data_IF_703328149603
#
_entry.id   IF_703328149603
#
_cell.length_a   1.000
_cell.length_b   1.000
_cell.length_c   1.000
_cell.angle_alpha   90.00
_cell.angle_beta   90.00
_cell.angle_gamma   90.00
#
_symmetry.space_group_name_H-M   'P 1'
#
loop_
_entity.id
_entity.type
_entity.pdbx_description
1 polymer ?
#
# COMPACT_ATOMS: atom_id res chain seq x y z
N UNK A 1 -10.24 -3.64 -11.23
CA UNK A 1 -10.01 -5.02 -11.47
C UNK A 1 -9.07 -5.70 -11.45
N UNK A 2 -7.79 -5.43 -10.99
CA UNK A 2 -6.43 -6.26 -11.10
C UNK A 2 -6.94 -7.16 -9.65
N UNK A 3 -7.05 -6.24 -8.60
CA UNK A 3 -7.04 -6.34 -7.33
C UNK A 3 -8.14 -7.27 -7.09
N UNK A 4 -9.33 -7.75 -7.64
CA UNK A 4 -10.39 -8.26 -8.14
C UNK A 4 -10.19 -9.58 -8.41
N UNK A 5 -9.31 -9.52 -9.60
CA UNK A 5 -8.57 -10.61 -10.18
C UNK A 5 -7.82 -11.43 -9.52
N UNK A 6 -6.85 -10.90 -8.27
CA UNK A 6 -5.76 -11.93 -7.59
C UNK A 6 -6.14 -12.02 -6.62
N UNK A 7 -7.58 -11.50 -6.29
CA UNK A 7 -8.32 -12.05 -4.87
C UNK A 7 -8.97 -13.44 -5.25
N UNK A 8 -9.46 -13.46 -6.44
CA UNK A 8 -10.54 -14.60 -6.88
C UNK A 8 -9.91 -15.28 -7.57
N UNK A 9 -8.44 -15.47 -8.04
CA UNK A 9 -7.63 -15.99 -8.33
C UNK A 9 -7.58 -17.62 -8.28
N UNK A 10 -7.86 -18.52 -8.82
CA UNK A 10 -7.86 -19.91 -8.45
C UNK A 10 -6.92 -21.09 -9.33
N UNK A 11 -6.08 -19.97 -10.50
CA UNK A 11 -4.95 -20.07 -10.84
C UNK A 11 -4.09 -19.22 -10.85
N UNK A 12 -2.45 -20.04 -10.98
CA UNK A 12 -1.78 -19.11 -11.07
C UNK A 12 -1.76 -17.94 -12.23
N UNK A 13 -2.65 -18.47 -13.82
CA UNK A 13 -2.67 -17.91 -14.67
C UNK A 13 -3.17 -16.40 -14.60
N UNK A 14 -4.70 -16.93 -13.99
CA UNK A 14 -5.28 -15.61 -13.96
C UNK A 14 -4.48 -14.73 -12.40
N UNK A 15 -4.34 -15.43 -11.70
CA UNK A 15 -3.12 -14.26 -10.52
C UNK A 15 -2.18 -13.85 -11.31
N UNK A 16 -1.27 -14.51 -12.24
CA UNK A 16 -0.68 -13.24 -12.73
C UNK A 16 -1.35 -12.43 -14.42
N UNK A 17 -2.48 -12.62 -14.42
CA UNK A 17 -3.18 -11.68 -15.42
C UNK A 17 -3.61 -10.38 -14.46
N UNK A 18 -3.97 -10.92 -13.21
CA UNK A 18 -4.31 -9.94 -12.35
C UNK A 18 -3.14 -9.03 -12.07
N UNK A 19 -1.76 -9.49 -11.40
CA UNK A 19 -1.00 -8.68 -11.49
C UNK A 19 -0.46 -7.90 -12.40
N UNK A 20 -0.35 -8.37 -13.75
CA UNK A 20 0.07 -7.59 -14.94
C UNK A 20 -1.25 -6.21 -14.51
N UNK A 21 -2.63 -6.46 -14.61
CA UNK A 21 -3.59 -4.95 -14.94
C UNK A 21 -3.28 -4.52 -13.59
N UNK A 22 -2.42 -4.73 -12.70
CA UNK A 22 -1.79 -3.67 -11.42
C UNK A 22 -0.90 -3.07 -12.15
N UNK A 23 0.13 -3.70 -12.49
CA UNK A 23 1.83 -3.17 -13.14
C UNK A 23 1.03 -2.11 -14.69
N UNK A 24 -0.01 -2.48 -15.41
CA UNK A 24 -0.14 -1.06 -15.98
C UNK A 24 -1.35 -0.15 -15.17
N UNK A 25 -2.08 -0.22 -14.51
CA UNK A 25 -2.68 0.67 -13.58
C UNK A 25 -1.33 1.68 -12.75
N UNK A 26 -0.28 1.15 -12.17
CA UNK A 26 0.54 1.87 -11.55
C UNK A 26 1.36 2.44 -12.73
N UNK A 27 2.15 1.87 -13.93
CA UNK A 27 2.63 2.67 -15.15
C UNK A 27 1.82 3.91 -15.33
N UNK A 28 0.50 3.89 -15.51
CA UNK A 28 -0.64 4.44 -15.89
C UNK A 28 -0.80 5.96 -14.76
N UNK A 29 -0.92 5.46 -13.39
CA UNK A 29 -0.50 6.74 -12.33
C UNK A 29 0.47 7.21 -12.48
N UNK A 30 1.57 6.88 -12.36
CA UNK A 30 3.16 7.00 -12.51
C UNK A 30 3.07 8.35 -13.92
N UNK A 31 3.27 7.71 -14.67
CA UNK A 31 3.02 8.68 -15.59
C UNK A 31 1.78 9.82 -15.65
N UNK A 32 0.68 9.63 -15.37
CA UNK A 32 -0.52 10.40 -14.57
C UNK A 32 -0.05 11.78 -13.84
N UNK A 33 0.81 11.28 -12.58
CA UNK A 33 1.32 12.43 -11.97
C UNK A 33 2.49 13.26 -12.24
N UNK A 34 3.32 12.17 -13.41
CA UNK A 34 4.11 13.12 -13.88
C UNK A 34 3.87 14.00 -14.33
N UNK A 35 2.70 13.86 -15.68
CA UNK A 35 1.98 15.30 -16.01
C UNK A 35 1.80 16.58 -15.14
N UNK A 36 1.04 15.90 -13.73
CA UNK A 36 1.02 17.18 -12.91
C UNK A 36 1.62 18.26 -12.26
N UNK A 37 3.02 17.57 -12.03
CA UNK A 37 4.52 18.13 -11.46
C UNK A 37 4.26 19.24 -12.33
N UNK A 38 4.62 20.33 -12.06
CA UNK A 38 5.00 22.02 -13.20
C UNK A 38 6.24 22.12 -13.03
N UNK A 39 7.31 20.93 -12.82
CA UNK A 39 8.66 21.10 -12.48
C UNK A 39 8.68 20.72 -14.02
N UNK A 40 9.21 21.74 -15.04
CA UNK A 40 10.04 21.29 -15.72
C UNK A 40 11.10 21.36 -16.01
N UNK A 41 11.97 19.99 -16.70
CA UNK A 41 13.07 20.34 -17.12
C UNK A 41 13.41 18.69 -17.07
N UNK A 42 13.02 17.65 -17.20
CA UNK A 42 13.43 16.16 -17.29
C UNK A 42 12.01 15.70 -18.13
N UNK A 43 11.67 15.77 -19.15
CA UNK A 43 10.76 15.22 -20.54
C UNK A 43 11.09 13.85 -20.67
N UNK A 44 11.98 13.69 -20.90
CA UNK A 44 13.05 12.17 -21.52
C UNK A 44 13.03 11.31 -20.37
N UNK A 45 13.31 11.35 -19.12
CA UNK A 45 13.47 11.05 -17.83
C UNK A 45 11.99 10.12 -17.77
N UNK A 46 11.06 10.51 -17.80
CA UNK A 46 9.70 10.09 -17.36
C UNK A 46 9.17 8.63 -17.87
N UNK A 47 9.36 8.56 -18.79
CA UNK A 47 8.69 6.87 -19.49
C UNK A 47 9.64 5.63 -17.88
N UNK A 48 11.51 6.50 -17.97
CA UNK A 48 12.15 5.34 -17.40
C UNK A 48 11.97 5.27 -16.23
N UNK A 49 11.53 6.54 -15.40
CA UNK A 49 10.83 6.87 -14.15
C UNK A 49 9.75 5.75 -13.69
N UNK A 50 8.55 6.03 -14.77
CA UNK A 50 7.25 5.07 -14.41
C UNK A 50 7.54 3.55 -14.74
N UNK A 51 8.90 3.02 -15.63
CA UNK A 51 9.27 1.71 -15.32
C UNK A 51 9.86 1.50 -14.25
N UNK A 52 10.56 2.02 -13.53
CA UNK A 52 11.61 1.83 -12.60
C UNK A 52 10.51 1.52 -11.17
N UNK A 53 9.30 2.32 -11.22
CA UNK A 53 8.09 2.36 -10.07
C UNK A 53 7.39 0.64 -10.19
N UNK A 54 7.34 0.53 -11.55
CA UNK A 54 6.61 -0.65 -11.91
C UNK A 54 7.38 -2.19 -11.81
N UNK A 55 9.06 -2.10 -11.99
CA UNK A 55 10.45 -2.78 -12.13
C UNK A 55 9.90 -4.02 -11.37
N UNK A 56 9.77 -3.70 -9.81
CA UNK A 56 9.58 -4.59 -8.63
C UNK A 56 8.35 -5.79 -9.35
N UNK A 57 7.11 -5.09 -9.59
CA UNK A 57 5.65 -5.58 -9.98
C UNK A 57 5.98 -6.57 -11.19
N UNK A 58 6.48 -5.86 -12.17
CA UNK A 58 6.65 -6.62 -13.39
C UNK A 58 7.71 -8.08 -13.04
N UNK A 59 8.31 -7.96 -12.41
CA UNK A 59 9.13 -9.06 -12.05
C UNK A 59 8.52 -10.03 -11.26
N UNK A 60 7.78 -9.58 -10.20
CA UNK A 60 6.84 -10.62 -9.62
C UNK A 60 5.95 -11.21 -10.84
N UNK A 61 5.29 -10.52 -11.84
CA UNK A 61 4.23 -10.69 -12.81
C UNK A 61 4.94 -12.01 -13.40
N UNK A 62 6.62 -11.70 -14.13
CA UNK A 62 7.41 -12.87 -14.69
C UNK A 62 7.02 -13.92 -13.81
N UNK A 63 7.73 -14.23 -12.48
CA UNK A 63 8.28 -15.02 -11.84
C UNK A 63 6.84 -16.00 -11.67
N UNK A 64 5.35 -14.85 -11.70
CA UNK A 64 4.12 -15.58 -11.46
C UNK A 64 3.93 -16.59 -12.65
N UNK A 65 4.65 -15.76 -13.88
CA UNK A 65 4.09 -16.59 -15.40
C UNK A 65 5.05 -17.94 -15.36
N UNK A 66 6.25 -17.41 -14.85
CA UNK A 66 7.20 -19.11 -14.45
C UNK A 66 6.80 -20.05 -14.03
N UNK A 67 6.33 -19.44 -12.62
CA UNK A 67 5.28 -20.54 -11.75
C UNK A 67 4.60 -21.23 -12.50
N UNK A 68 3.88 -20.69 -13.33
CA UNK A 68 2.54 -21.18 -13.61
C UNK A 68 2.81 -22.11 -14.76
N UNK A 69 4.10 -21.89 -15.55
CA UNK A 69 4.90 -22.59 -16.77
C UNK A 69 5.30 -23.91 -16.21
N UNK A 70 6.14 -23.68 -15.00
CA UNK A 70 6.52 -24.97 -14.12
C UNK A 70 5.43 -26.08 -13.63
N UNK A 71 4.37 -25.30 -13.05
CA UNK A 71 3.54 -26.28 -12.26
C UNK A 71 2.80 -27.14 -13.20
N UNK A 72 2.92 -26.62 -14.58
CA UNK A 72 2.07 -27.22 -15.47
C UNK A 72 2.67 -28.06 -16.36
N UNK A 73 3.78 -27.83 -16.63
CA UNK A 73 5.66 -28.82 -16.45
C UNK A 73 5.69 -29.96 -15.81
N UNK A 74 5.41 -30.22 -14.49
CA UNK A 74 5.57 -30.41 -13.63
C UNK A 74 4.33 -31.69 -12.87
N UNK A 75 2.99 -30.45 -12.68
CA UNK A 75 1.79 -31.55 -12.33
C UNK A 75 0.63 -31.62 -13.56
N UNK A 76 0.68 -30.89 -14.50
CA UNK A 76 -0.18 -31.08 -15.46
C UNK A 76 -1.40 -30.27 -15.00
N UNK A 77 -1.32 -29.13 -14.10
CA UNK A 77 -2.35 -28.43 -14.12
C UNK A 77 -1.48 -26.64 -13.59
N UNK A 78 -2.51 -25.88 -13.14
CA UNK A 78 -2.05 -24.20 -12.60
C UNK A 78 -3.03 -24.18 -11.69
N UNK A 79 -3.60 -24.57 -11.41
CA UNK A 79 -4.61 -24.58 -10.22
C UNK A 79 -3.77 -24.76 -8.85
N UNK A 80 -4.30 -23.44 -7.69
CA UNK A 80 -3.81 -23.21 -6.34
C UNK A 80 -4.22 -24.03 -4.97
N UNK A 81 -5.03 -24.89 -5.70
CA UNK A 81 -5.56 -25.77 -4.26
C UNK A 81 -5.22 -27.08 -4.55
N UNK A 82 -4.74 -27.50 -5.43
CA UNK A 82 -3.89 -28.58 -5.92
C UNK A 82 -3.19 -29.40 -4.08
N UNK A 83 -3.32 -30.16 -4.21
CA UNK A 83 -3.10 -31.13 -3.04
C UNK A 83 -1.36 -31.13 -3.03
N UNK A 84 -0.40 -30.87 -4.17
CA UNK A 84 0.61 -31.12 -3.66
C UNK A 84 1.12 -30.06 -4.91
N UNK A 85 1.63 -29.00 -4.56
CA UNK A 85 2.57 -27.84 -4.85
C UNK A 85 4.14 -28.31 -4.73
N UNK A 86 4.94 -28.39 -5.65
CA UNK A 86 6.25 -28.34 -5.69
C UNK A 86 6.65 -27.40 -4.49
N UNK A 87 7.47 -27.33 -3.73
CA UNK A 87 8.20 -26.68 -2.75
C UNK A 87 9.02 -25.34 -3.68
N UNK A 88 9.72 -25.80 -4.42
CA UNK A 88 10.74 -24.85 -5.26
C UNK A 88 9.36 -23.67 -6.36
N UNK A 89 8.24 -23.96 -6.40
CA UNK A 89 7.11 -23.27 -6.83
C UNK A 89 6.95 -22.45 -5.89
N UNK A 90 6.60 -23.07 -4.74
CA UNK A 90 6.18 -22.28 -3.77
C UNK A 90 6.77 -21.02 -2.80
N UNK A 91 8.05 -21.28 -2.91
CA UNK A 91 9.51 -20.59 -3.03
C UNK A 91 9.22 -19.18 -3.76
N UNK A 92 9.20 -19.73 -4.82
CA UNK A 92 9.21 -18.56 -5.94
C UNK A 92 7.97 -17.94 -5.97
N UNK A 93 7.13 -18.03 -5.65
CA UNK A 93 5.40 -17.45 -5.47
C UNK A 93 5.78 -16.70 -4.41
N UNK A 94 6.61 -16.83 -3.34
CA UNK A 94 6.78 -15.94 -1.93
C UNK A 94 7.46 -14.80 -2.36
N UNK A 95 8.63 -15.36 -2.92
CA UNK A 95 10.26 -14.11 -3.52
C UNK A 95 8.40 -12.86 -4.59
N UNK A 96 7.77 -13.53 -5.40
CA UNK A 96 7.22 -12.76 -6.42
C UNK A 96 6.30 -11.86 -5.39
N UNK A 97 5.65 -12.82 -4.29
CA UNK A 97 4.68 -11.75 -3.44
C UNK A 97 5.52 -10.57 -2.36
N UNK A 98 7.20 -11.22 -2.65
CA UNK A 98 7.17 -10.25 -1.44
C UNK A 98 8.11 -8.94 -2.71
N UNK A 99 8.41 -9.19 -3.73
CA UNK A 99 8.71 -8.41 -4.91
C UNK A 99 7.35 -7.27 -5.05
N UNK A 100 6.27 -7.84 -5.23
CA UNK A 100 4.91 -7.37 -5.00
C UNK A 100 4.66 -6.39 -4.24
N UNK A 101 4.86 -6.65 -2.91
CA UNK A 101 4.49 -5.58 -1.92
C UNK A 101 5.79 -4.24 -1.73
N UNK A 102 6.50 -4.50 -2.96
CA UNK A 102 7.28 -3.29 -2.92
C UNK A 102 7.81 -2.57 -1.75
N UNK A 103 8.43 -3.79 -1.11
CA UNK A 103 8.80 -3.49 0.44
C UNK A 103 10.02 -2.87 -0.09
N UNK A 104 10.43 -1.51 1.06
CA UNK A 104 11.59 -1.02 1.27
C UNK A 104 12.70 -1.94 1.18
N UNK A 105 14.29 -1.25 0.43
CA UNK A 105 14.28 -0.03 -0.53
C UNK A 105 13.43 0.03 -1.72
N UNK A 106 13.01 -1.14 -2.27
CA UNK A 106 12.21 -1.16 -3.60
C UNK A 106 10.63 -0.70 -3.65
N UNK A 107 10.33 0.49 -2.69
CA UNK A 107 9.12 1.52 -2.45
C UNK A 107 9.58 2.54 -3.70
N UNK A 108 8.33 2.54 -4.29
CA UNK A 108 8.20 4.02 -4.89
C UNK A 108 8.02 5.41 -4.62
N UNK A 109 9.16 6.40 -4.58
CA UNK A 109 9.85 7.49 -4.24
C UNK A 109 8.67 8.24 -4.20
N UNK A 110 8.24 8.99 -5.22
CA UNK A 110 7.58 10.32 -6.26
C UNK A 110 6.18 9.96 -5.71
N UNK A 111 5.65 9.11 -5.10
CA UNK A 111 4.08 9.00 -5.20
C UNK A 111 4.26 9.66 -3.28
N UNK A 112 3.86 10.88 -3.52
CA UNK A 112 4.34 11.85 -2.07
C UNK A 112 2.35 12.60 -1.86
N UNK A 113 1.99 12.26 -2.87
CA UNK A 113 0.41 12.46 -2.16
C UNK A 113 -0.26 11.16 -1.78
N UNK A 114 -1.46 11.29 -0.67
CA UNK A 114 -2.15 10.58 -0.28
C UNK A 114 -2.72 9.72 -1.38
N UNK A 115 -3.59 10.42 -2.27
CA UNK A 115 -3.82 9.41 -3.12
C UNK A 115 -3.17 8.45 -4.09
N UNK A 116 -2.15 9.27 -4.03
CA UNK A 116 -0.36 8.41 -4.73
C UNK A 116 -0.80 6.96 -3.66
N UNK A 117 -0.47 7.19 -2.35
CA UNK A 117 0.18 6.37 -0.95
C UNK A 117 -1.65 5.19 -1.37
N UNK A 118 -2.59 5.99 -1.28
CA UNK A 118 -4.00 5.14 -1.30
C UNK A 118 -3.55 3.78 -2.86
N UNK A 119 -2.81 4.30 -3.69
CA UNK A 119 -2.88 3.36 -5.21
C UNK A 119 -1.59 2.22 -5.15
N UNK A 120 -0.24 2.70 -4.30
CA UNK A 120 0.65 1.89 -4.03
C UNK A 120 -0.21 0.76 -3.09
N UNK A 121 -1.06 0.91 -2.37
CA UNK A 121 -1.85 0.19 -1.14
C UNK A 121 -2.58 -1.04 -1.62
N UNK A 122 -3.37 -0.85 -3.00
CA UNK A 122 -4.15 -2.09 -4.01
C UNK A 122 -3.06 -3.12 -4.48
N UNK A 123 -1.40 -2.72 -4.91
CA UNK A 123 -0.55 -4.09 -5.08
C UNK A 123 0.09 -4.25 -4.14
N UNK A 124 0.48 -3.44 -3.22
CA UNK A 124 1.34 -3.73 -1.76
C UNK A 124 0.45 -5.28 -1.24
N UNK A 125 -0.99 -4.77 -0.62
CA UNK A 125 -1.92 -5.46 -0.24
C UNK A 125 -2.09 -7.16 -1.28
N UNK A 126 -2.51 -7.28 -2.33
CA UNK A 126 -2.04 -8.22 -3.13
C UNK A 126 -1.06 -8.55 -3.10
N UNK A 127 0.39 -8.34 -2.78
CA UNK A 127 1.32 -8.66 -2.48
C UNK A 127 1.75 -9.61 -1.12
N UNK A 128 1.05 -8.86 0.09
CA UNK A 128 0.78 -9.88 0.90
C UNK A 128 -0.20 -10.09 0.88
N UNK A 129 -1.20 -10.83 0.23
CA UNK A 129 -2.55 -11.62 0.12
C UNK A 129 -1.65 -12.62 -0.04
N UNK A 130 -0.98 -12.68 -1.38
CA UNK A 130 -0.51 -13.77 -2.12
C UNK A 130 0.44 -14.36 -0.88
N UNK A 131 1.06 -13.70 -0.51
CA UNK A 131 2.67 -14.25 0.80
C UNK A 131 1.91 -15.03 1.47
N UNK A 132 0.54 -14.34 2.71
CA UNK A 132 -0.47 -14.63 3.39
C UNK A 132 -1.07 -16.35 2.76
N UNK A 133 -1.45 -16.30 1.56
CA UNK A 133 -1.47 -17.87 0.95
C UNK A 133 -0.57 -18.77 0.97
N UNK A 134 0.23 -18.53 0.54
CA UNK A 134 1.32 -19.38 0.23
C UNK A 134 2.26 -20.24 1.94
N UNK A 135 2.32 -19.02 2.27
CA UNK A 135 2.40 -19.48 3.88
C UNK A 135 1.57 -20.65 4.48
N UNK A 136 0.11 -19.85 4.54
CA UNK A 136 -0.78 -21.23 4.94
C UNK A 136 -1.01 -22.26 3.82
N UNK A 137 -0.46 -22.56 2.80
CA UNK A 137 -0.26 -23.84 2.24
C UNK A 137 1.19 -24.36 2.95
N UNK A 138 1.90 -24.12 3.21
CA UNK A 138 3.31 -24.76 3.40
C UNK A 138 4.04 -23.26 3.64
N UNK A 139 4.84 -23.50 5.54
CA UNK A 139 5.51 -22.36 5.40
C UNK A 139 6.99 -22.25 5.21
N UNK A 140 7.47 -22.10 3.74
CA UNK A 140 8.54 -22.01 3.03
C UNK A 140 8.99 -21.11 3.62
N UNK A 141 8.94 -19.71 3.57
CA UNK A 141 9.93 -18.88 4.08
C UNK A 141 10.38 -18.47 5.53
N UNK A 142 11.21 -19.23 6.30
CA UNK A 142 11.18 -19.01 7.56
C UNK A 142 11.53 -17.50 8.31
N UNK A 143 10.67 -17.28 9.40
CA UNK A 143 10.50 -15.83 9.73
C UNK A 143 11.80 -15.32 10.58
N UNK A 144 13.13 -16.12 9.90
CA UNK A 144 14.34 -15.93 10.57
C UNK A 144 15.07 -15.35 8.82
N UNK A 145 14.26 -15.58 7.87
CA UNK A 145 15.27 -15.21 6.59
C UNK A 145 15.27 -13.79 6.87
N UNK A 146 16.25 -13.22 5.27
CA UNK A 146 16.16 -12.49 4.46
C UNK A 146 15.21 -11.13 4.72
N UNK A 147 13.26 -11.80 4.25
CA UNK A 147 12.40 -11.13 4.59
C UNK A 147 11.88 -10.56 5.61
N UNK A 148 12.55 -11.40 6.77
CA UNK A 148 11.91 -10.60 7.85
C UNK A 148 13.00 -9.60 8.49
N UNK A 149 13.71 -9.90 7.90
CA UNK A 149 15.01 -8.61 8.10
C UNK A 149 14.53 -7.38 7.26
N UNK A 150 14.18 -7.43 6.50
CA UNK A 150 13.56 -6.45 5.36
C UNK A 150 12.36 -6.19 5.71
N UNK A 151 11.26 -6.55 6.48
CA UNK A 151 9.96 -6.14 7.17
C UNK A 151 10.59 -5.28 8.15
N UNK A 152 11.43 -5.82 8.91
CA UNK A 152 11.89 -5.15 10.33
C UNK A 152 12.67 -3.70 9.56
N UNK A 153 13.57 -4.15 8.69
CA UNK A 153 13.96 -2.75 8.38
C UNK A 153 12.65 -1.65 7.69
N UNK A 154 11.77 -1.95 6.99
CA UNK A 154 10.87 -1.20 6.41
C UNK A 154 10.29 -0.33 7.68
N UNK A 155 9.64 -1.84 8.12
CA UNK A 155 8.88 -0.81 9.64
C UNK A 155 9.38 0.46 10.31
N UNK A 156 11.21 0.59 10.53
CA UNK A 156 12.07 1.12 11.15
C UNK A 156 11.88 2.68 10.10
N UNK A 157 12.40 2.23 8.79
CA UNK A 157 12.08 3.26 7.92
C UNK A 157 11.02 3.99 8.27
N UNK A 158 9.87 3.01 7.98
CA UNK A 158 8.32 3.73 8.10
C UNK A 158 8.09 4.53 8.85
N UNK A 159 7.95 4.07 10.15
CA UNK A 159 8.28 4.96 11.95
C UNK A 159 8.94 6.06 11.39
N UNK A 160 10.09 5.82 11.36
CA UNK A 160 10.99 7.31 11.11
C UNK A 160 10.73 8.67 9.99
N UNK A 161 10.30 7.94 9.06
CA UNK A 161 10.01 8.82 7.53
C UNK A 161 8.65 9.44 8.57
N UNK A 162 8.04 8.82 8.84
CA UNK A 162 6.65 9.09 9.41
C UNK A 162 6.53 10.75 10.46
N UNK A 163 7.47 10.29 11.76
CA UNK A 163 7.55 10.81 12.55
C UNK A 163 8.36 12.00 11.93
N UNK A 164 9.92 12.26 11.35
CA UNK A 164 10.61 13.09 10.33
C UNK A 164 9.81 14.07 9.09
N UNK A 165 8.78 13.04 9.12
CA UNK A 165 7.56 14.10 7.75
C UNK A 165 6.84 14.60 8.24
N UNK A 166 6.66 14.80 9.55
CA UNK A 166 5.61 15.33 10.32
C UNK A 166 6.31 16.64 11.13
N UNK A 167 6.97 16.52 11.45
CA UNK A 167 8.09 17.25 12.10
C UNK A 167 8.54 18.22 11.79
N UNK A 168 8.89 18.09 9.97
CA UNK A 168 8.87 18.97 8.91
C UNK A 168 8.25 19.98 8.60
N UNK A 169 7.15 19.75 8.19
CA UNK A 169 6.15 19.54 7.72
C UNK A 169 5.61 20.85 8.30
N UNK A 170 5.93 20.83 9.73
CA UNK A 170 5.82 22.29 10.73
C UNK A 170 6.45 23.19 10.94
N UNK A 171 7.61 23.08 9.77
CA UNK A 171 8.57 24.11 8.93
C UNK A 171 8.47 24.92 7.80
N UNK A 172 7.77 24.15 6.72
CA UNK A 172 7.72 24.80 5.83
C UNK A 172 6.06 25.27 5.09
N UNK A 173 6.42 26.08 5.44
CA UNK A 173 4.65 26.76 5.11
C UNK A 173 4.35 26.16 3.13
N UNK A 174 4.20 24.87 2.85
CA UNK A 174 3.81 24.71 2.17
C UNK A 174 4.65 22.81 2.04
N UNK A 175 4.83 22.30 2.45
CA UNK A 175 5.18 21.03 3.20
C UNK A 175 3.99 20.01 3.13
N UNK A 176 2.91 19.58 2.44
CA UNK A 176 1.97 18.98 2.43
C UNK A 176 1.80 17.61 3.59
N UNK A 177 1.39 16.88 3.66
CA UNK A 177 1.32 15.36 5.02
C UNK A 177 1.88 14.47 4.00
N UNK A 178 2.76 14.60 2.70
CA UNK A 178 3.18 13.16 1.75
C UNK A 178 4.22 12.50 3.05
N UNK A 179 4.88 13.36 3.22
CA UNK A 179 5.94 12.02 4.03
C UNK A 179 5.29 11.32 4.90
N UNK A 180 4.55 12.04 5.27
CA UNK A 180 3.52 10.91 6.65
C UNK A 180 2.57 9.55 5.67
N UNK A 181 2.50 9.99 4.97
CA UNK A 181 1.49 8.68 4.15
C UNK A 181 2.57 7.86 3.76
N UNK A 182 3.97 8.10 3.27
CA UNK A 182 4.41 7.26 2.44
C UNK A 182 5.35 7.01 3.74
N UNK A 183 5.46 7.31 5.13
CA UNK A 183 6.25 6.55 5.89
C UNK A 183 5.02 5.52 6.24
N UNK A 184 4.18 5.99 6.97
CA UNK A 184 2.86 5.00 7.31
C UNK A 184 2.72 4.02 6.28
N UNK A 185 2.80 3.80 5.12
CA UNK A 185 2.62 2.88 3.98
C UNK A 185 3.69 1.82 3.93
N UNK A 186 4.93 2.70 4.15
CA UNK A 186 6.39 1.58 4.22
C UNK A 186 5.98 0.31 5.70
N UNK A 187 5.69 1.45 6.62
CA UNK A 187 5.54 0.86 7.68
C UNK A 187 4.51 -0.13 7.70
N UNK A 188 3.27 0.02 7.27
CA UNK A 188 1.96 -1.06 7.37
C UNK A 188 2.55 -2.11 6.31
N UNK A 189 3.39 -2.06 5.16
CA UNK A 189 3.71 -3.48 4.05
C UNK A 189 4.82 -3.91 5.11
N UNK A 190 5.72 -3.44 5.87
CA UNK A 190 6.81 -4.29 6.68
C UNK A 190 6.06 -4.53 8.00
N UNK A 191 5.13 -4.70 8.64
CA UNK A 191 4.09 -5.14 9.53
C UNK A 191 3.20 -5.91 9.20
N UNK A 192 2.59 -6.00 7.61
CA UNK A 192 2.01 -7.47 6.66
C UNK A 192 2.92 -8.01 6.44
N UNK A 193 4.14 -7.94 6.12
CA UNK A 193 5.35 -8.96 6.14
C UNK A 193 6.00 -9.42 7.45
N UNK A 194 6.02 -9.11 8.36
CA UNK A 194 6.30 -9.59 9.35
C UNK A 194 5.54 -10.29 10.08
N UNK A 195 4.25 -10.12 10.03
CA UNK A 195 2.57 -10.56 10.36
C UNK A 195 2.53 -12.22 9.59
N UNK A 196 2.61 -11.70 8.18
CA UNK A 196 2.67 -13.03 7.16
C UNK A 196 3.82 -13.88 7.73
N UNK A 197 4.94 -13.36 8.15
CA UNK A 197 6.09 -14.94 7.99
C UNK A 197 6.31 -15.40 9.61
N UNK A 198 6.06 -14.60 10.18
CA UNK A 198 5.51 -14.68 11.61
C UNK A 198 4.54 -15.55 12.20
N UNK A 199 3.49 -15.21 11.66
CA UNK A 199 1.98 -16.35 11.87
C UNK A 199 1.52 -16.81 10.88
N UNK A 200 2.26 -17.84 10.37
CA UNK A 200 1.60 -18.48 8.70
C UNK A 200 0.17 -19.35 9.30
N UNK A 201 -0.64 -19.37 8.40
CA UNK A 201 -1.98 -19.56 8.19
C UNK A 201 -3.09 -18.50 8.78
N UNK A 202 -2.66 -17.79 9.30
CA UNK A 202 -4.01 -16.96 10.27
C UNK A 202 -4.52 -16.15 9.29
N UNK A 203 -6.03 -15.88 9.49
CA UNK A 203 -6.53 -14.55 8.70
C UNK A 203 -5.71 -13.49 8.83
N UNK A 204 -5.79 -12.64 7.49
CA UNK A 204 -4.91 -11.70 7.18
C UNK A 204 -5.81 -10.12 7.61
N UNK A 205 -5.86 -10.33 8.78
CA UNK A 205 -6.35 -8.88 9.84
C UNK A 205 -4.98 -7.60 9.88
N UNK A 206 -3.97 -7.99 9.11
CA UNK A 206 -3.63 -6.37 8.95
C UNK A 206 -3.90 -5.94 7.47
N UNK A 207 -4.19 -6.75 6.11
CA UNK A 207 -5.06 -6.10 5.09
C UNK A 207 -6.63 -6.00 5.59
N UNK A 208 -7.03 -6.62 6.21
CA UNK A 208 -8.27 -6.29 6.51
C UNK A 208 -8.84 -4.77 6.77
N UNK A 209 -8.05 -4.47 8.26
CA UNK A 209 -7.02 -3.16 9.05
C UNK A 209 -6.99 -1.93 8.09
N UNK A 210 -6.32 -2.47 6.91
CA UNK A 210 -6.03 -1.50 6.08
C UNK A 210 -7.06 -0.87 5.23
N UNK A 211 -7.47 -2.22 4.29
CA UNK A 211 -8.76 -1.63 3.72
C UNK A 211 -9.72 -0.93 4.37
N UNK A 212 -10.03 -1.27 5.51
CA UNK A 212 -11.27 -0.39 6.68
C UNK A 212 -10.66 1.07 6.44
N UNK A 213 -9.64 0.85 7.06
CA UNK A 213 -9.08 2.51 7.38
C UNK A 213 -8.95 3.09 6.37
N UNK A 214 -8.31 2.70 4.98
CA UNK A 214 -8.15 3.17 3.50
C UNK A 214 -9.69 4.12 2.89
N UNK A 215 -10.89 2.63 3.30
CA UNK A 215 -11.80 2.98 2.75
C UNK A 215 -12.71 4.13 3.15
N UNK A 216 -12.16 4.24 4.50
CA UNK A 216 -12.82 5.55 5.44
C UNK A 216 -11.97 6.66 4.90
N UNK A 217 -10.57 6.77 4.35
CA UNK A 217 -10.07 8.00 4.46
C UNK A 217 -10.25 8.05 2.81
N UNK A 218 -10.82 7.01 1.80
CA UNK A 218 -11.39 7.47 0.20
C UNK A 218 -12.16 7.98 0.45
N UNK A 219 -13.62 7.47 1.63
CA UNK A 219 -14.58 8.41 1.82
C UNK A 219 -14.48 9.53 2.13
N UNK A 220 -13.43 10.07 3.02
CA UNK A 220 -13.58 11.33 3.75
C UNK A 220 -12.85 12.40 2.42
N UNK A 221 -11.63 12.01 1.78
CA UNK A 221 -11.27 12.51 0.45
C UNK A 221 -12.04 12.42 -0.86
N UNK A 222 -13.27 11.78 -0.90
CA UNK A 222 -14.13 12.00 -2.02
C UNK A 222 -15.38 12.77 -1.39
N UNK A 223 -15.83 13.14 -0.06
CA UNK A 223 -16.36 13.94 0.46
C UNK A 223 -16.51 15.43 0.10
N UNK A 224 -15.20 15.44 -0.85
CA UNK A 224 -14.58 17.29 -1.33
C UNK A 224 -15.53 17.84 -2.70
N UNK A 225 -15.69 16.32 -3.29
CA UNK A 225 -15.66 16.47 -4.92
C UNK A 225 -17.07 17.00 -5.05
N UNK A 226 -17.11 18.84 -5.02
CA UNK A 226 -17.95 19.68 -5.37
C UNK A 226 -17.51 18.30 -7.22
N UNK A 227 -19.00 18.13 -7.63
CA UNK A 227 -19.19 17.45 -8.61
C UNK A 227 -18.60 18.29 -9.26
N UNK A 228 -17.36 18.30 -10.28
CA UNK A 228 -16.49 19.15 -11.65
C UNK A 228 -18.08 18.01 -12.47
N UNK A 229 -18.88 19.01 -13.32
CA UNK A 229 -20.26 18.33 -14.00
C UNK A 229 -19.21 17.20 -14.80
N UNK A 230 -20.07 16.26 -14.58
CA UNK A 230 -19.42 15.08 -14.94
C UNK A 230 -20.12 14.99 -16.81
N UNK A 231 -18.69 15.54 -17.64
CA UNK A 231 -18.96 15.98 -18.80
C UNK A 231 -19.24 14.37 -19.64
N UNK A 232 -20.10 13.93 -19.43
CA UNK A 232 -20.48 12.85 -20.05
C UNK A 232 -20.23 12.84 -21.55
N UNK A 233 -19.47 11.98 -22.77
CA UNK A 233 -19.02 12.14 -24.03
C UNK A 233 -20.20 12.44 -24.92
N UNK A 234 -19.92 13.30 -25.51
CA UNK A 234 -20.96 14.19 -26.35
C UNK A 234 -22.10 12.71 -26.81
N UNK A 235 -21.62 11.35 -27.50
CA UNK A 235 -22.79 9.83 -27.42
C UNK A 235 -23.61 9.71 -26.51
N UNK A 236 -23.12 10.11 -25.14
CA UNK A 236 -24.04 9.54 -23.97
C UNK A 236 -24.78 11.39 -23.70
N UNK A 237 -24.43 12.37 -23.61
CA UNK A 237 -25.09 13.53 -23.50
C UNK A 237 -26.28 13.29 -24.32
N UNK A 238 -26.31 13.31 -25.76
CA UNK A 238 -27.15 13.23 -26.77
C UNK A 238 -28.26 12.07 -26.08
N UNK A 239 -27.61 11.13 -25.87
CA UNK A 239 -28.38 9.79 -25.37
C UNK A 239 -28.78 9.91 -23.93
N UNK A 240 -28.69 10.74 -23.06
CA UNK A 240 -29.39 11.43 -22.22
C UNK A 240 -30.43 12.45 -21.96
N UNK A 241 -30.11 13.37 -23.19
CA UNK A 241 -31.36 14.39 -23.63
C UNK A 241 -32.17 13.78 -24.31
N UNK A 242 -32.25 12.55 -24.92
CA UNK A 242 -33.13 11.98 -25.54
C UNK A 242 -34.10 11.06 -24.74
N UNK A 243 -33.33 10.50 -23.81
CA UNK A 243 -34.15 9.87 -23.05
C UNK A 243 -34.79 11.26 -21.92
N UNK A 244 -34.37 12.12 -21.51
CA UNK A 244 -34.87 12.92 -21.07
C UNK A 244 -35.78 14.08 -21.45
N UNK A 245 -35.76 13.97 -22.59
CA UNK A 245 -37.17 14.44 -23.70
C UNK A 245 -38.09 13.54 -23.52
N UNK A 246 -38.08 12.30 -23.70
CA UNK A 246 -39.35 10.93 -24.07
C UNK A 246 -39.36 10.69 -22.69
N UNK A 247 -38.50 10.15 -21.81
CA UNK A 247 -38.74 9.63 -20.40
C UNK A 247 -39.35 10.56 -18.99
N UNK A 248 -38.29 11.87 -19.31
CA UNK A 248 -38.38 12.69 -18.25
C UNK A 248 -39.59 13.39 -17.75
N UNK A 249 -40.14 13.83 -18.89
CA UNK A 249 -41.56 14.62 -18.14
C UNK A 249 -42.35 13.75 -17.72
N UNK A 250 -42.25 12.33 -17.55
CA UNK A 250 -43.32 11.42 -16.97
C UNK A 250 -42.69 10.66 -15.72
N UNK A 251 -41.44 11.33 -15.79
CA UNK A 251 -40.71 10.51 -14.02
C UNK A 251 -40.51 11.49 -13.44
N UNK A 252 -40.48 12.69 -13.93
CA UNK A 252 -39.95 14.27 -13.14
C UNK A 252 -40.70 14.23 -12.08
N UNK A 253 -42.19 14.36 -12.30
CA UNK A 253 -42.98 14.63 -10.86
C UNK A 253 -43.09 13.40 -9.76
N UNK A 254 -42.20 12.39 -10.07
CA UNK A 254 -42.10 11.47 -9.41
C UNK A 254 -40.29 11.24 -8.62
N UNK A 255 -39.52 11.48 -9.45
CA UNK A 255 -38.38 11.97 -9.14
C UNK A 255 -38.10 13.29 -8.41
N UNK A 256 -39.10 14.27 -8.32
CA UNK A 256 -39.07 15.56 -7.93
C UNK A 256 -39.38 15.25 -6.38
N UNK A 257 -40.70 14.47 -6.14
CA UNK A 257 -41.29 13.84 -4.90
C UNK A 257 -40.25 13.02 -4.13
N UNK A 258 -39.79 12.24 -5.13
CA UNK A 258 -38.51 11.59 -4.06
C UNK A 258 -37.42 12.60 -3.54
N UNK A 259 -36.94 13.54 -4.11
CA UNK A 259 -36.27 13.98 -3.80
C UNK A 259 -36.55 15.54 -2.55
N UNK A 260 -37.91 15.39 -3.01
CA UNK A 260 -38.54 16.46 -1.65
C UNK A 260 -38.72 15.64 -0.63
N UNK A 261 -38.70 14.59 -0.35
CA UNK A 261 -38.99 13.52 0.51
C UNK A 261 -37.96 12.79 1.21
N UNK A 262 -36.97 12.76 0.22
CA UNK A 262 -35.69 12.79 0.86
C UNK A 262 -34.94 14.16 1.74
N UNK A 263 -35.26 15.41 0.93
CA UNK A 263 -34.52 16.34 1.26
C UNK A 263 -35.29 16.74 2.79
N UNK A 264 -36.65 16.37 2.70
CA UNK A 264 -37.08 16.51 4.36
C UNK A 264 -36.85 15.70 5.18
N UNK A 265 -36.65 14.42 4.91
CA UNK A 265 -36.08 13.12 5.81
C UNK A 265 -34.23 13.66 6.17
N UNK A 266 -33.92 14.15 5.27
CA UNK A 266 -32.30 14.59 5.49
C UNK A 266 -32.16 15.72 5.85
N UNK A 267 -33.02 16.54 5.90
CA UNK A 267 -32.83 18.11 6.68
C UNK A 267 -32.70 17.96 8.00
N UNK A 268 -33.05 16.87 8.89
CA UNK A 268 -32.26 16.97 10.12
C UNK A 268 -30.87 16.48 9.70
N UNK A 269 -30.25 15.89 9.25
CA UNK A 269 -28.80 15.30 8.96
C UNK A 269 -28.66 16.65 8.28
N UNK A 270 -29.20 16.98 7.58
CA UNK A 270 -28.19 19.32 6.88
C UNK A 270 -28.08 19.62 8.51
N UNK A 271 -29.12 19.81 9.58
CA UNK A 271 -29.21 20.72 10.69
C UNK A 271 -27.89 19.85 11.60
N UNK A 272 -28.28 18.60 11.75
CA UNK A 272 -26.83 17.92 12.14
C UNK A 272 -25.29 18.35 12.02
N UNK A 273 -25.47 18.03 10.58
CA UNK A 273 -24.42 18.38 9.82
C UNK A 273 -23.37 20.01 9.94
N UNK A 274 -24.32 20.71 10.21
CA UNK A 274 -24.00 22.50 10.81
C UNK A 274 -23.74 22.41 12.37
N UNK A 275 -24.50 21.29 13.14
CA UNK A 275 -23.94 21.46 14.26
C UNK A 275 -22.28 21.31 14.71
N UNK A 276 -22.03 22.10 15.71
CA UNK A 276 -20.51 21.88 15.76
C UNK A 276 -19.60 20.13 16.29
N UNK A 277 -20.35 19.58 16.70
CA UNK A 277 -20.67 17.94 17.17
C UNK A 277 -20.35 17.62 15.79
N UNK A 278 -21.06 17.55 14.96
CA UNK A 278 -20.90 17.04 13.61
C UNK A 278 -19.63 17.58 12.61
N UNK A 279 -19.18 18.68 12.99
CA UNK A 279 -17.76 19.31 12.57
C UNK A 279 -16.96 18.49 12.99
N UNK A 280 -16.27 18.94 14.17
CA UNK A 280 -15.52 18.46 15.31
C UNK A 280 -15.40 17.01 15.01
N UNK A 281 -16.22 15.94 15.03
CA UNK A 281 -16.65 14.37 14.99
C UNK A 281 -16.26 13.70 13.68
N UNK A 282 -16.61 14.82 12.23
CA UNK A 282 -15.60 14.60 10.71
C UNK A 282 -14.88 14.61 11.09
N UNK A 283 -13.88 14.96 11.58
CA UNK A 283 -12.65 15.28 11.84
C UNK A 283 -12.02 13.84 12.53
N UNK A 284 -12.65 13.38 13.84
CA UNK A 284 -12.73 12.72 14.25
C UNK A 284 -12.34 10.97 13.90
N UNK A 285 -13.49 10.81 12.92
CA UNK A 285 -13.54 9.90 11.99
C UNK A 285 -12.15 9.71 11.04
N UNK A 286 -11.65 10.35 10.25
CA UNK A 286 -10.44 9.99 9.80
C UNK A 286 -9.15 9.62 10.36
N UNK A 287 -9.12 10.78 11.78
CA UNK A 287 -8.08 10.55 12.55
C UNK A 287 -8.10 9.67 13.48
N UNK A 288 -9.50 8.62 13.41
CA UNK A 288 -9.63 6.97 14.23
C UNK A 288 -8.94 6.37 12.62
N UNK A 289 -9.20 6.35 11.79
CA UNK A 289 -8.85 5.86 10.19
C UNK A 289 -7.66 5.50 10.32
N UNK A 290 -6.70 6.72 10.47
CA UNK A 290 -4.77 7.05 10.52
C UNK A 290 -4.70 6.32 11.93
N UNK A 291 -5.12 6.56 13.23
CA UNK A 291 -4.75 6.09 14.36
C UNK A 291 -4.81 4.17 14.62
N UNK A 292 -6.28 4.07 14.00
CA UNK A 292 -5.92 2.43 13.75
C UNK A 292 -4.91 1.68 12.85
N UNK A 293 -4.56 2.49 11.90
CA UNK A 293 -3.18 2.13 11.33
C UNK A 293 -1.86 1.92 11.99
N UNK A 294 -1.80 2.61 12.86
CA UNK A 294 -1.07 2.87 13.87
C UNK A 294 -1.29 1.60 15.04
N UNK A 295 -2.19 1.44 14.91
CA UNK A 295 -2.52 -0.15 15.84
C UNK A 295 -3.33 0.32 16.74
N UNK A 296 -3.80 1.67 17.18
CA UNK A 296 -4.51 2.48 18.12
C UNK A 296 -5.33 1.07 19.17
N UNK A 297 -5.23 0.92 20.29
CA UNK A 297 -5.98 0.09 21.24
C UNK A 297 -7.35 0.16 20.49
N UNK A 298 -8.21 -1.13 21.06
CA UNK A 298 -9.69 -1.40 20.82
C UNK A 298 -9.97 -1.15 19.03
N UNK A 299 -8.88 -1.03 17.89
CA UNK A 299 -9.76 -0.92 16.86
C UNK A 299 -8.75 -2.20 16.21
N UNK A 300 -9.70 -2.32 14.93
CA UNK A 300 -9.01 -3.38 13.59
C UNK A 300 -7.52 -3.68 13.76
N UNK A 301 -6.94 -2.14 13.30
CA UNK A 301 -5.30 -2.50 13.95
C UNK A 301 -5.09 -3.12 14.92
N UNK A 302 -5.35 -2.53 15.98
CA UNK A 302 -4.83 -3.13 17.16
C UNK A 302 -4.92 -4.80 17.08
N UNK A 303 -6.11 -5.51 16.88
CA UNK A 303 -6.21 -6.77 16.50
C UNK A 303 -5.37 -7.30 15.70
N UNK A 304 -4.72 -6.82 14.35
CA UNK A 304 -3.67 -7.14 13.54
C UNK A 304 -2.29 -7.48 14.43
N UNK A 305 -1.85 -6.45 15.23
CA UNK A 305 -0.80 -6.08 15.65
C UNK A 305 -0.65 -6.89 17.51
N UNK A 306 -1.25 -6.89 17.69
CA UNK A 306 -1.71 -7.87 19.27
C UNK A 306 -0.70 -9.48 19.13
N UNK A 307 -1.78 -9.91 18.32
CA UNK A 307 -1.18 -11.42 17.89
C UNK A 307 0.75 -11.53 17.45
N UNK A 308 0.77 -10.48 17.02
CA UNK A 308 2.22 -10.25 16.54
C UNK A 308 3.20 -10.03 17.59
N UNK A 309 2.87 -8.94 18.06
CA UNK A 309 3.34 -8.53 19.71
C UNK A 309 3.41 -9.80 20.48
N UNK A 310 2.67 -10.60 20.58
CA UNK A 310 2.34 -11.84 21.29
C UNK A 310 3.68 -13.02 20.89
N UNK A 311 2.93 -13.49 19.69
CA UNK A 311 4.09 -14.70 19.10
C UNK A 311 5.82 -13.62 18.79
N UNK A 312 5.83 -12.86 18.53
CA UNK A 312 7.68 -12.54 19.05
C UNK A 312 7.89 -12.48 20.52
N UNK A 313 7.29 -12.20 21.46
CA UNK A 313 7.64 -12.25 22.95
C UNK A 313 7.55 -13.57 23.44
N UNK A 314 6.63 -14.48 22.61
CA UNK A 314 7.05 -15.82 23.27
C UNK A 314 7.94 -16.51 22.63
N UNK A 315 8.31 -15.97 21.00
CA UNK A 315 9.64 -17.01 20.66
C UNK A 315 11.30 -15.74 21.24
N UNK A 316 11.45 -15.32 21.76
CA UNK A 316 11.79 -14.46 22.23
C UNK A 316 12.59 -13.39 21.16
N UNK A 317 12.32 -13.45 19.76
CA UNK A 317 12.48 -12.84 18.66
C UNK A 317 12.84 -11.51 18.62
N UNK A 318 14.27 -10.97 18.20
CA UNK A 318 14.68 -9.96 18.36
C UNK A 318 13.92 -8.52 17.97
N UNK A 319 13.20 -9.01 16.87
CA UNK A 319 12.17 -8.10 15.73
C UNK A 319 11.40 -7.79 16.77
N UNK A 320 10.73 -8.29 17.84
CA UNK A 320 10.21 -7.47 18.32
C UNK A 320 10.28 -5.79 18.88
N UNK A 321 11.68 -5.53 19.23
CA UNK A 321 12.44 -4.49 19.65
C UNK A 321 12.57 -3.65 18.33
N UNK A 322 12.59 -3.86 16.81
CA UNK A 322 12.64 -3.21 16.25
C UNK A 322 11.24 -2.78 15.75
N UNK A 323 10.03 -3.21 15.92
CA UNK A 323 8.12 -3.12 15.82
C UNK A 323 8.38 -2.40 17.17
N UNK A 324 8.48 -2.02 18.68
CA UNK A 324 8.68 -1.52 19.53
C UNK A 324 8.64 0.23 19.21
N UNK A 325 10.19 0.05 18.03
CA UNK A 325 10.45 1.54 17.90
C UNK A 325 9.77 1.93 16.65
N UNK A 326 9.80 1.47 15.91
CA UNK A 326 9.31 1.61 15.06
C UNK A 326 7.94 1.84 14.82
N UNK A 327 6.93 1.90 15.83
CA UNK A 327 5.13 1.83 16.47
C UNK A 327 5.67 2.95 17.03
N UNK A 328 6.84 3.22 17.75
CA UNK A 328 7.04 4.18 18.62
C UNK A 328 7.16 5.83 17.60
N UNK A 329 8.05 5.63 17.18
CA UNK A 329 8.03 6.35 15.92
C UNK A 329 6.81 6.93 15.03
N UNK A 330 6.41 5.97 14.73
CA UNK A 330 4.86 5.95 14.17
C UNK A 330 4.11 6.99 14.91
N UNK A 331 3.75 6.64 16.23
CA UNK A 331 2.89 7.18 17.19
C UNK A 331 3.28 8.81 17.30
N UNK A 332 4.35 9.07 17.56
CA UNK A 332 5.21 10.39 17.18
C UNK A 332 4.95 10.99 16.31
N UNK A 333 4.59 10.48 15.04
CA UNK A 333 4.13 11.15 13.74
C UNK A 333 3.19 11.30 13.53
N UNK A 334 2.43 10.44 13.96
CA UNK A 334 1.01 10.72 13.69
C UNK A 334 0.51 11.59 15.20
N UNK A 335 1.00 12.04 16.52
CA UNK A 335 0.58 13.16 17.20
C UNK A 335 1.20 14.31 17.04
N UNK A 336 2.38 14.59 16.02
CA UNK A 336 2.14 15.83 15.29
C UNK A 336 1.55 15.91 14.18
N UNK A 337 1.33 14.96 13.42
CA UNK A 337 0.77 15.42 12.16
C UNK A 337 -0.89 15.38 12.14
N UNK A 338 -1.18 15.08 13.50
CA UNK A 338 -2.79 14.76 13.24
C UNK A 338 -3.73 16.02 13.04
N UNK A 339 -3.03 17.28 13.86
CA UNK A 339 -3.74 18.77 13.83
C UNK A 339 -3.97 19.20 12.33
N UNK A 340 -2.50 18.76 11.74
CA UNK A 340 -2.34 19.51 10.25
C UNK A 340 -2.82 18.66 9.30
N UNK A 341 -2.88 17.44 9.58
CA UNK A 341 -3.91 16.74 8.21
C UNK A 341 -5.47 16.98 8.18
N UNK A 342 -5.80 17.30 9.27
CA UNK A 342 -7.58 17.62 9.70
C UNK A 342 -7.70 19.10 10.11
N UNK A 343 -6.66 20.02 10.01
CA UNK A 343 -7.39 21.52 10.07
C UNK A 343 -8.60 21.93 9.52
N UNK A 344 -9.68 22.60 10.00
CA UNK A 344 -11.53 22.51 9.56
C UNK A 344 -11.39 23.70 8.08
N UNK A 345 -10.94 23.07 7.11
CA UNK A 345 -11.40 23.33 5.82
C UNK A 345 -12.81 22.03 4.92
N UNK A 346 -12.94 21.77 5.89
CA UNK A 346 -13.70 20.09 5.04
C UNK A 346 -15.39 19.76 5.38
N UNK A 347 -16.25 19.96 5.37
CA UNK A 347 -17.61 19.70 5.87
C UNK A 347 -18.29 18.59 4.71
N UNK A 348 -18.16 17.15 5.42
CA UNK A 348 -18.05 15.59 4.64
C UNK A 348 -19.65 16.14 4.12
N UNK A 349 -20.57 15.52 3.37
CA UNK A 349 -21.80 15.63 2.51
C UNK A 349 -22.12 14.26 3.44
N UNK A 350 -23.93 14.62 3.94
CA UNK A 350 -24.50 13.79 4.77
C UNK A 350 -24.62 11.86 4.56
N UNK A 351 -24.69 11.56 2.72
CA UNK A 351 -24.20 10.26 2.69
C UNK A 351 -23.12 9.65 3.18
N UNK A 352 -22.04 10.75 3.03
CA UNK A 352 -20.59 10.37 3.61
C UNK A 352 -20.24 10.48 4.82
N UNK A 353 -20.72 11.48 5.41
CA UNK A 353 -20.79 11.47 7.21
C UNK A 353 -21.55 9.45 7.08
N UNK A 354 -22.50 9.15 7.24
CA UNK A 354 -23.49 8.14 7.06
C UNK A 354 -21.81 6.70 7.00
N UNK A 355 -21.45 6.83 5.65
CA UNK A 355 -20.74 5.77 5.50
C UNK A 355 -19.21 5.67 6.20
N UNK A 356 -18.70 7.06 6.53
CA UNK A 356 -17.88 6.93 7.54
C UNK A 356 -17.86 6.41 8.83
N UNK A 357 -18.97 7.04 9.63
CA UNK A 357 -19.79 6.42 10.67
C UNK A 357 -19.58 4.80 10.88
N UNK A 358 -20.37 4.02 9.57
CA UNK A 358 -20.45 3.17 9.38
C UNK A 358 -19.23 2.25 9.39
N UNK A 359 -17.97 2.73 8.20
CA UNK A 359 -16.39 2.19 8.35
C UNK A 359 -16.30 2.61 9.59
N UNK A 360 -16.34 3.64 10.68
CA UNK A 360 -15.74 3.48 11.89
C UNK A 360 -16.12 2.64 13.14
N UNK A 361 -17.06 2.47 13.08
CA UNK A 361 -18.13 1.33 13.40
C UNK A 361 -17.46 0.01 13.51
N UNK A 362 -17.26 -0.41 12.28
CA UNK A 362 -16.68 -1.37 11.69
C UNK A 362 -15.29 -2.02 12.34
N UNK A 363 -14.51 -0.82 11.96
CA UNK A 363 -13.38 -0.16 12.46
C UNK A 363 -13.14 -0.73 13.66
N UNK A 364 -14.03 -0.50 14.88
CA UNK A 364 -13.98 -0.22 16.42
C UNK A 364 -14.68 -1.83 16.80
N UNK A 365 -15.65 -1.91 16.09
CA UNK A 365 -16.67 -3.52 16.54
C UNK A 365 -15.60 -4.45 16.19
N UNK A 366 -14.69 -4.30 15.19
CA UNK A 366 -13.71 -5.47 15.00
C UNK A 366 -12.55 -5.51 15.95
N UNK A 367 -12.33 -4.44 16.54
CA UNK A 367 -11.24 -4.57 17.36
C UNK A 367 -11.66 -5.42 18.74
N UNK A 368 -12.86 -4.92 19.47
CA UNK A 368 -13.43 -4.99 20.18
C UNK A 368 -13.74 -6.63 20.58
N UNK A 369 -13.99 -7.16 19.66
CA UNK A 369 -14.23 -9.14 19.75
C UNK A 369 -15.33 -9.39 19.39
N UNK A 370 -16.23 -8.17 18.15
CA UNK A 370 -17.20 -9.03 17.46
C UNK A 370 -17.44 -9.48 16.22
N UNK A 371 -16.08 -9.63 16.05
CA UNK A 371 -15.30 -10.54 14.54
C UNK A 371 -16.33 -11.98 14.61
N UNK A 372 -16.89 -12.04 15.92
CA UNK A 372 -17.30 -13.70 15.39
C UNK A 372 -18.36 -13.61 14.77
N UNK A 373 -19.51 -12.74 14.98
CA UNK A 373 -20.57 -12.85 13.90
C UNK A 373 -20.16 -12.39 12.15
N UNK A 374 -18.78 -11.99 12.03
CA UNK A 374 -18.24 -11.74 10.63
C UNK A 374 -17.61 -13.26 10.32
N UNK A 375 -17.31 -14.30 11.00
CA UNK A 375 -16.32 -15.61 10.66
C UNK A 375 -14.95 -15.37 11.45
N UNK A 376 -14.37 -14.43 11.53
CA UNK A 376 -12.87 -14.05 11.93
C UNK A 376 -12.73 -14.21 13.20
N UNK A 377 -11.74 -15.65 12.80
CA UNK A 377 -11.64 -16.00 14.21
C UNK A 377 -10.15 -15.38 14.96
N UNK A 378 -10.33 -15.59 16.00
CA UNK A 378 -9.70 -14.65 16.98
C UNK A 378 -8.36 -15.36 16.93
N UNK A 379 -7.06 -15.05 16.72
CA UNK A 379 -5.79 -15.81 16.61
C UNK A 379 -5.50 -15.52 18.57
N UNK A 380 -5.26 -16.94 19.07
CA UNK A 380 -4.93 -16.46 20.57
C UNK A 380 -3.55 -17.59 20.75
N UNK A 381 -2.53 -17.07 21.23
CA UNK A 381 -1.28 -17.18 21.29
C UNK A 381 -1.21 -17.07 22.65
N UNK A 382 -0.98 -18.73 23.04
CA UNK A 382 -0.87 -19.22 24.74
C UNK A 382 0.81 -19.08 25.82
N UNK A 383 0.29 -18.98 26.68
CA UNK A 383 1.83 -18.34 27.53
C UNK A 383 1.82 -17.48 28.06
N UNK A 384 1.45 -16.28 27.38
CA UNK A 384 2.13 -14.92 27.23
C UNK A 384 0.86 -13.98 28.41
N UNK A 385 1.27 -13.03 28.99
CA UNK A 385 0.62 -12.25 30.34
C UNK A 385 0.22 -11.85 29.59
N UNK A 386 -1.53 -11.50 29.62
CA UNK A 386 -2.64 -10.18 29.39
C UNK A 386 -2.10 -8.77 29.55
N UNK A 387 -1.89 -8.70 30.36
CA UNK A 387 -1.58 -7.34 31.35
C UNK A 387 -0.33 -7.43 30.45
N UNK A 388 1.40 -8.02 31.13
CA UNK A 388 2.21 -7.71 30.45
C UNK A 388 2.64 -7.55 28.90
N UNK A 389 1.43 -8.14 28.20
CA UNK A 389 1.21 -6.99 26.67
C UNK A 389 0.39 -6.52 26.69
N UNK A 390 -0.53 -6.05 27.60
CA UNK A 390 -1.18 -4.71 27.59
C UNK A 390 -0.18 -3.56 27.69
N UNK A 391 0.53 -3.74 28.46
CA UNK A 391 1.79 -2.69 29.16
C UNK A 391 2.80 -2.68 27.75
N UNK A 392 3.08 -3.88 27.32
CA UNK A 392 4.11 -3.64 26.10
C UNK A 392 3.41 -2.94 24.91
N UNK A 393 2.08 -3.06 24.82
CA UNK A 393 1.25 -2.63 23.61
C UNK A 393 1.35 -0.51 23.71
N UNK A 394 0.86 -0.71 24.78
CA UNK A 394 0.55 1.20 25.48
C UNK A 394 2.34 1.41 25.90
N UNK A 395 3.09 0.98 25.88
CA UNK A 395 4.39 1.95 25.24
C UNK A 395 5.06 2.69 24.36
N UNK A 396 4.63 1.96 23.16
CA UNK A 396 4.40 2.80 22.16
C UNK A 396 4.28 4.21 22.14
N UNK A 397 2.96 3.96 22.57
CA UNK A 397 2.17 5.14 22.38
C UNK A 397 2.27 5.92 23.42
N UNK A 398 2.71 5.87 24.67
CA UNK A 398 3.48 6.95 25.23
C UNK A 398 4.17 8.18 25.30
N UNK A 399 5.66 6.45 24.43
CA UNK A 399 6.51 7.70 24.61
C UNK A 399 6.43 7.56 23.12
N UNK A 400 5.65 7.92 22.15
CA UNK A 400 5.72 8.44 21.06
C UNK A 400 4.57 9.78 21.58
N UNK A 401 3.57 9.87 22.49
CA UNK A 401 3.18 11.06 22.96
C UNK A 401 4.43 12.15 23.16
N UNK A 402 5.07 11.29 24.38
CA UNK A 402 6.35 12.12 24.85
C UNK A 402 7.80 12.43 24.02
N UNK A 403 7.46 11.68 22.98
CA UNK A 403 8.63 12.43 21.63
C UNK A 403 7.91 13.40 20.91
N UNK A 404 6.85 13.07 20.57
CA UNK A 404 6.06 14.45 19.63
C UNK A 404 6.01 15.49 20.44
N UNK A 405 5.53 15.52 21.97
CA UNK A 405 6.16 16.90 23.14
C UNK A 405 7.47 17.31 22.89
N UNK A 406 8.46 16.57 22.66
CA UNK A 406 9.71 16.86 22.93
C UNK A 406 10.51 16.98 21.28
N UNK A 407 9.41 17.10 20.48
CA UNK A 407 9.60 16.83 18.64
C UNK A 407 9.54 18.57 18.17
N UNK A 408 9.12 19.54 18.60
CA UNK A 408 9.68 20.70 18.79
C UNK A 408 11.26 21.59 18.89
N UNK A 409 12.19 20.52 19.83
CA UNK A 409 13.57 20.37 19.80
C UNK A 409 13.93 19.83 18.77
N UNK A 410 13.51 18.99 18.19
CA UNK A 410 14.65 17.87 17.40
C UNK A 410 14.20 18.65 15.95
N UNK A 411 13.05 19.53 15.31
CA UNK A 411 13.08 19.72 14.03
C UNK A 411 14.06 20.13 13.13
N UNK A 412 15.54 20.28 13.88
CA UNK A 412 17.39 20.33 12.97
C UNK A 412 17.42 18.84 12.44
N UNK A 413 16.91 18.06 13.12
CA UNK A 413 17.52 16.84 12.73
C UNK A 413 16.49 16.41 11.37
N UNK A 414 15.19 16.37 11.78
CA UNK A 414 14.36 16.01 11.18
C UNK A 414 14.99 15.82 9.33
N UNK A 415 14.97 16.61 8.49
CA UNK A 415 15.44 16.58 7.28
C UNK A 415 16.96 15.70 7.23
N UNK A 416 17.83 15.48 8.16
CA UNK A 416 18.94 14.77 7.94
C UNK A 416 18.46 13.34 7.86
N UNK A 417 17.61 13.02 8.83
CA UNK A 417 16.57 11.61 8.86
C UNK A 417 16.08 11.40 8.23
N UNK A 418 14.99 12.50 7.14
CA UNK A 418 14.47 12.13 5.91
C UNK A 418 15.50 11.57 4.34
N UNK A 419 16.86 12.61 4.93
CA UNK A 419 17.76 12.28 3.41
C UNK A 419 18.54 10.68 3.93
N UNK A 420 18.44 10.65 5.01
CA UNK A 420 19.57 9.07 4.55
C UNK A 420 18.67 7.78 5.18
N UNK A 421 17.33 8.11 5.83
CA UNK A 421 16.53 6.73 5.89
C UNK A 421 15.89 6.96 4.27
N UNK A 422 15.46 7.76 4.04
CA UNK A 422 15.02 8.56 2.50
C UNK A 422 15.93 7.93 1.68
N UNK A 423 17.11 7.26 1.41
CA UNK A 423 18.09 6.63 0.52
C UNK A 423 18.12 7.64 -0.16
N UNK A 424 18.07 8.72 -0.68
CA UNK A 424 18.01 9.42 -1.80
C UNK A 424 18.81 9.64 -2.80
N UNK A 425 20.20 9.69 -1.58
CA UNK A 425 21.76 9.32 -2.51
C UNK A 425 21.92 7.99 -2.70
N UNK A 426 21.96 6.42 -2.46
CA UNK A 426 21.75 5.22 -3.19
C UNK A 426 20.62 5.72 -4.39
N UNK A 427 19.64 6.33 -4.58
CA UNK A 427 19.54 5.85 -5.87
C UNK A 427 20.05 7.04 -6.70
N UNK A 428 20.21 8.25 -6.20
CA UNK A 428 20.75 9.10 -7.29
C UNK A 428 22.16 8.22 -8.03
N UNK A 429 22.89 7.53 -6.70
CA UNK A 429 24.00 6.23 -7.47
C UNK A 429 23.90 5.74 -8.36
N UNK A 430 22.37 4.78 -7.81
CA UNK A 430 22.11 3.91 -9.03
C UNK A 430 21.98 4.66 -10.16
N UNK A 431 21.30 5.61 -9.96
CA UNK A 431 21.03 6.36 -11.49
C UNK A 431 21.97 7.12 -12.15
N UNK A 432 23.27 7.52 -11.75
CA UNK A 432 24.32 7.55 -12.18
C UNK A 432 24.86 6.04 -12.72
N UNK A 433 25.08 5.31 -12.02
CA UNK A 433 25.11 3.99 -12.81
C UNK A 433 24.28 3.45 -13.92
N UNK A 434 23.34 3.84 -13.69
CA UNK A 434 22.23 3.35 -14.89
C UNK A 434 22.51 4.32 -16.29
N UNK A 435 22.84 5.50 -15.73
CA UNK A 435 23.13 6.40 -16.90
C UNK A 435 24.71 6.56 -17.92
N UNK A 436 25.45 5.33 -16.62
CA UNK A 436 26.71 5.32 -17.23
C UNK A 436 26.45 3.73 -18.01
N UNK A 437 25.76 2.95 -17.49
CA UNK A 437 25.37 1.02 -18.56
C UNK A 437 24.83 1.77 -19.71
N UNK A 438 23.83 3.30 -19.32
CA UNK A 438 22.81 3.00 -20.89
C UNK A 438 23.60 4.11 -21.65
N UNK A 439 24.96 4.61 -21.53
CA UNK A 439 25.85 5.35 -22.16
C UNK A 439 27.20 4.46 -22.45
N UNK A 440 27.30 3.12 -21.96
CA UNK A 440 27.89 1.80 -22.14
C UNK A 440 27.45 1.12 -23.25
N UNK A 441 25.91 0.80 -23.22
CA UNK A 441 25.34 0.64 -24.33
C UNK A 441 24.86 1.03 -25.24
N UNK A 442 24.29 2.40 -25.46
CA UNK A 442 24.40 3.12 -26.21
C UNK A 442 25.96 3.13 -27.05
N UNK A 443 26.90 3.23 -26.31
CA UNK A 443 28.07 3.11 -26.93
C UNK A 443 28.66 2.05 -27.38
N UNK A 444 28.30 0.80 -27.12
CA UNK A 444 28.73 -0.22 -27.65
C UNK A 444 27.15 -0.79 -28.47
N UNK A 445 25.99 0.36 -28.57
CA UNK A 445 25.43 0.37 -29.84
C UNK A 445 26.02 0.62 -30.95
N UNK A 446 26.38 1.99 -30.79
CA UNK A 446 27.37 2.94 -31.68
C UNK A 446 28.54 2.24 -32.27
N UNK A 447 29.20 1.37 -31.46
CA UNK A 447 30.04 0.72 -31.71
C UNK A 447 29.82 -1.22 -32.13
N UNK A 448 28.59 -1.51 -31.96
CA UNK A 448 28.20 -2.51 -32.66
C UNK A 448 27.55 -2.02 -33.86
N UNK A 449 27.05 -0.81 -34.43
CA UNK A 449 26.88 -0.07 -35.57
C UNK A 449 27.72 -0.09 -36.66
N UNK A 450 29.32 0.17 -35.81
CA UNK A 450 30.27 0.57 -37.11
C UNK A 450 30.80 -0.07 -37.80
N UNK A 451 31.24 -1.54 -37.28
CA UNK A 451 31.71 -2.60 -38.35
C UNK A 451 31.49 -4.00 -38.37
N UNK A 452 29.98 -4.38 -37.26
CA UNK A 452 29.87 -5.66 -37.20
C UNK A 452 30.84 -6.69 -36.71
N UNK A 453 31.60 -6.58 -36.59
CA UNK A 453 33.29 -7.50 -36.06
C UNK A 453 32.69 -8.49 -34.61
N UNK A 454 31.99 -7.61 -34.15
CA UNK A 454 31.50 -8.20 -32.93
C UNK A 454 30.42 -9.08 -32.85
N UNK A 455 29.56 -9.36 -33.90
CA UNK A 455 28.74 -10.08 -34.09
C UNK A 455 29.18 -11.18 -35.29
N UNK A 456 30.36 -10.91 -35.91
CA UNK A 456 31.19 -11.86 -36.40
C UNK A 456 32.21 -12.44 -35.71
N UNK A 457 32.54 -11.84 -34.65
CA UNK A 457 33.32 -12.37 -33.63
C UNK A 457 32.68 -13.66 -32.46
N UNK A 458 31.40 -13.21 -32.42
CA UNK A 458 30.31 -14.51 -31.72
C UNK A 458 30.01 -14.93 -32.33
N UNK A 459 29.61 -15.08 -33.65
CA UNK A 459 29.47 -16.34 -34.51
C UNK A 459 30.42 -17.07 -35.01
N UNK A 460 32.05 -16.31 -35.04
CA UNK A 460 32.88 -17.28 -35.45
C UNK A 460 33.50 -18.40 -34.48
N UNK A 461 33.15 -17.49 -32.45
CA UNK A 461 33.26 -18.17 -31.22
C UNK A 461 32.48 -19.07 -31.31
N UNK A 462 31.23 -19.26 -31.59
CA UNK A 462 30.19 -19.91 -31.59
C UNK A 462 30.77 -21.21 -32.57
N UNK A 463 30.75 -20.67 -33.74
CA UNK A 463 31.26 -21.74 -34.74
C UNK A 463 32.51 -22.88 -34.84
N UNK A 464 33.80 -21.95 -34.21
CA UNK A 464 34.94 -22.74 -33.49
C UNK A 464 34.46 -23.60 -32.44
N UNK A 465 33.55 -23.38 -31.36
CA UNK A 465 33.18 -23.79 -30.06
C UNK A 465 32.33 -25.19 -30.84
N UNK A 466 31.43 -24.90 -31.61
CA UNK A 466 30.91 -26.31 -32.30
C UNK A 466 31.55 -27.05 -33.03
N UNK A 467 32.76 -27.04 -33.80
CA UNK A 467 33.40 -27.73 -34.79
C UNK A 467 34.63 -28.05 -33.36
N UNK A 468 35.08 -27.73 -32.34
CA UNK A 468 35.87 -28.25 -31.27
C UNK A 468 35.02 -28.88 -30.23
N UNK A 469 34.03 -29.17 -30.30
CA UNK A 469 33.00 -30.15 -29.88
C UNK A 469 32.28 -31.17 -30.89
N UNK A 470 32.79 -30.99 -32.06
CA UNK A 470 32.29 -31.61 -32.98
C UNK A 470 33.08 -32.75 -32.87
N UNK A 471 34.28 -33.48 -33.08
CA UNK A 471 35.29 -34.44 -33.21
C UNK A 471 35.29 -35.25 -32.24
#
# INVERSE_FOLDING_TARGET
AGALTTTLAANLLTLAIGSALMDLALMGLALWCGQRSEDAGDSERRPLLALTAALPGLAATLILVLCALRLDAEVGHTSFPARQIPPSVLVLLGVAAILRTQIFPLHPRRVRGATGAAALLLPAGAGLYLLARVQAVAPVIPAEALPALLGSLALLAGGLLAWSGSAAARRLSGGGPGALWRGLLIHQVGAGLLFALVLPGTSPWPLLSLMLALALLAVWWDADTVVAPFTLPARLQSAKQWVGQRVGPRLEPWWQRWQQQLAERLGFLARWRDSWIARRGAVLLPALAVASLAGLPLTAGARARWPLYAALLQDGNPHLWSLLVADTFLAAGLWLGLNDLFTPARGPRPLALVGMLFLAAVLLLSGIGAGQGLGWQPVHIRGVSAWGMGLLYIVPWLVGIWLASLGLRWRQIAPLVQSIVGLDWLYRALGRLGSILEGAGYWLGQVGEGEGWWGWALIILALAAIFLTGS
#
